data_IF_728111593460
#
_entry.id   IF_728111593460
#
_cell.length_a   1.000
_cell.length_b   1.000
_cell.length_c   1.000
_cell.angle_alpha   90.00
_cell.angle_beta   90.00
_cell.angle_gamma   90.00
#
_symmetry.space_group_name_H-M   'P 1'
#
loop_
_entity.id
_entity.type
_entity.pdbx_description
1 polymer ?
#
# COMPACT_ATOMS: atom_id res chain seq x y z
N UNK A 1 -1.24 -16.38 2.42
CA UNK A 1 -1.48 -15.28 2.31
C UNK A 1 -2.51 -15.54 1.84
N UNK A 2 -3.90 -14.72 1.50
CA UNK A 2 -5.16 -15.41 1.18
C UNK A 2 -5.37 -13.80 -0.09
N UNK A 3 -6.14 -13.93 -0.70
CA UNK A 3 -6.86 -12.85 -1.68
C UNK A 3 -8.09 -12.91 -0.93
N UNK A 4 -8.55 -11.71 -0.89
CA UNK A 4 -10.46 -11.68 -0.27
C UNK A 4 -10.94 -9.91 -1.28
N UNK A 5 -11.91 -10.33 -1.75
CA UNK A 5 -13.25 -9.89 -2.44
C UNK A 5 -13.53 -9.01 -1.43
N UNK A 6 -13.44 -7.86 -1.71
CA UNK A 6 -14.35 -6.82 -0.35
C UNK A 6 -14.89 -5.64 -1.48
N UNK A 7 -16.50 -5.84 -1.12
CA UNK A 7 -17.59 -4.98 -1.67
C UNK A 7 -17.24 -3.10 -1.47
N UNK A 8 -17.66 -2.40 -1.98
CA UNK A 8 -17.58 -0.90 -1.67
C UNK A 8 -18.84 -0.31 -0.45
N UNK A 9 -20.17 -1.06 -0.83
CA UNK A 9 -21.16 -1.63 0.81
C UNK A 9 -20.36 -2.20 1.82
N UNK A 10 -19.54 -3.38 1.94
CA UNK A 10 -19.22 -3.50 2.99
C UNK A 10 -18.12 -2.92 3.53
N UNK A 11 -17.18 -2.36 2.55
CA UNK A 11 -16.25 -1.38 3.50
C UNK A 11 -16.76 0.01 4.23
N UNK A 12 -17.91 0.53 3.38
CA UNK A 12 -18.69 1.92 3.93
C UNK A 12 -19.44 1.16 4.75
N UNK A 13 -19.92 0.39 5.34
CA UNK A 13 -21.11 0.01 6.24
C UNK A 13 -19.71 -0.53 7.21
N UNK A 14 -18.70 -0.68 7.67
CA UNK A 14 -17.90 -1.15 8.33
C UNK A 14 -17.49 -2.58 8.47
N UNK A 15 -18.80 -3.46 7.94
CA UNK A 15 -18.63 -4.82 7.91
C UNK A 15 -17.84 -5.45 8.24
N UNK A 16 -16.67 -5.66 7.95
CA UNK A 16 -15.61 -6.15 8.06
C UNK A 16 -15.48 -7.43 9.19
N UNK A 17 -15.27 -8.35 9.67
CA UNK A 17 -14.51 -9.48 10.43
C UNK A 17 -14.13 -8.54 11.40
N UNK A 18 -13.91 -8.64 12.72
CA UNK A 18 -13.10 -8.16 14.00
C UNK A 18 -11.67 -8.91 14.33
N UNK A 19 -10.83 -9.17 12.84
CA UNK A 19 -9.57 -10.05 13.24
C UNK A 19 -8.63 -8.94 12.37
N UNK A 20 -7.56 -8.50 12.85
CA UNK A 20 -6.68 -7.92 12.27
C UNK A 20 -6.30 -8.40 10.88
N UNK A 21 -5.96 -7.95 9.54
CA UNK A 21 -6.09 -8.48 8.42
C UNK A 21 -4.86 -8.80 7.85
N UNK A 22 -3.63 -8.34 8.94
CA UNK A 22 -2.17 -9.04 8.40
C UNK A 22 -2.08 -10.27 9.15
N UNK A 23 -2.17 -10.23 10.44
CA UNK A 23 -1.76 -11.71 11.38
C UNK A 23 -3.57 -12.13 11.64
N UNK A 24 -4.71 -11.98 11.56
CA UNK A 24 -5.45 -12.77 11.91
C UNK A 24 -6.26 -13.09 13.50
N UNK A 25 -5.22 -12.55 14.52
CA UNK A 25 -5.94 -12.21 15.94
C UNK A 25 -6.63 -11.29 15.87
N UNK A 26 -7.34 -10.94 17.43
CA UNK A 26 -8.57 -9.94 17.54
C UNK A 26 -7.50 -8.69 17.15
N UNK A 27 -8.81 -7.66 16.46
CA UNK A 27 -8.56 -6.53 15.92
C UNK A 27 -8.50 -5.44 17.15
N UNK A 28 -7.70 -4.27 17.58
CA UNK A 28 -8.17 -3.35 18.30
C UNK A 28 -7.94 -2.34 18.14
N UNK A 29 -7.85 -2.08 16.77
CA UNK A 29 -7.71 -0.20 15.79
C UNK A 29 -8.49 -0.76 14.63
N UNK A 30 -9.51 0.56 14.42
CA UNK A 30 -9.69 0.56 12.90
C UNK A 30 -9.22 1.60 12.05
N UNK A 31 -8.43 1.57 11.14
CA UNK A 31 -7.60 2.74 10.61
C UNK A 31 -8.53 2.57 8.89
N UNK A 32 -8.93 3.70 8.77
CA UNK A 32 -9.25 4.29 7.35
C UNK A 32 -7.56 4.25 6.35
N UNK A 33 -7.96 3.25 5.41
CA UNK A 33 -7.38 3.37 4.36
C UNK A 33 -7.55 3.49 2.84
N UNK A 34 -6.87 4.62 2.21
CA UNK A 34 -7.09 4.74 0.96
C UNK A 34 -6.22 3.76 0.19
N UNK A 35 -6.69 2.61 -0.75
CA UNK A 35 -5.79 1.58 -1.71
C UNK A 35 -6.16 2.36 -2.88
N UNK A 36 -4.42 2.70 -3.46
CA UNK A 36 -5.26 3.16 -5.13
C UNK A 36 -4.51 1.72 -6.10
N UNK A 37 -5.12 1.74 -7.27
CA UNK A 37 -4.84 0.41 -8.27
C UNK A 37 -3.24 0.46 -8.37
N UNK A 38 -2.87 -0.07 -8.78
CA UNK A 38 -1.71 -0.79 -8.98
C UNK A 38 -1.65 -0.52 -10.53
N UNK A 39 -1.22 0.91 -10.93
CA UNK A 39 -1.52 0.65 -12.86
C UNK A 39 -0.25 0.45 -13.24
N UNK A 40 -0.12 -0.01 -14.58
CA UNK A 40 0.50 -0.62 -15.12
C UNK A 40 1.71 0.43 -16.01
N UNK A 41 1.04 1.94 -15.90
CA UNK A 41 1.97 2.58 -16.53
C UNK A 41 3.16 3.38 -15.87
N UNK A 42 3.86 2.09 -15.32
CA UNK A 42 5.02 2.51 -14.79
C UNK A 42 6.14 1.95 -16.32
N UNK A 43 5.09 1.65 -17.05
CA UNK A 43 6.02 1.12 -18.45
C UNK A 43 5.62 2.49 -18.99
N UNK A 44 4.62 3.84 -19.32
CA UNK A 44 4.35 4.61 -19.24
C UNK A 44 4.85 5.54 -19.20
N UNK A 45 5.47 5.95 -18.13
CA UNK A 45 6.42 6.85 -17.66
C UNK A 45 7.90 6.85 -18.85
N UNK A 46 8.25 5.46 -18.96
CA UNK A 46 9.52 5.60 -19.54
C UNK A 46 9.28 5.87 -20.98
N UNK A 47 8.40 6.36 -21.44
CA UNK A 47 7.39 6.56 -23.24
C UNK A 47 7.31 7.96 -23.49
N UNK A 48 6.59 8.62 -22.48
CA UNK A 48 5.66 9.63 -22.45
C UNK A 48 5.89 10.67 -21.21
N UNK A 49 6.85 10.46 -20.56
CA UNK A 49 7.61 11.92 -19.85
C UNK A 49 7.14 12.53 -18.77
N UNK A 50 7.11 13.55 -18.29
CA UNK A 50 6.36 14.47 -17.20
C UNK A 50 5.13 14.67 -17.23
N UNK A 51 4.59 14.63 -18.36
CA UNK A 51 2.89 15.01 -18.75
C UNK A 51 2.31 13.96 -18.63
N UNK A 52 2.75 12.88 -18.92
CA UNK A 52 1.77 11.28 -18.46
C UNK A 52 2.26 10.64 -17.27
N UNK A 53 2.61 11.05 -16.11
CA UNK A 53 2.92 11.15 -14.92
C UNK A 53 1.79 11.62 -14.51
N UNK A 54 1.62 13.14 -14.50
CA UNK A 54 0.87 14.11 -13.92
C UNK A 54 -0.95 13.59 -14.40
N UNK A 55 -0.97 12.89 -15.99
CA UNK A 55 -2.41 12.83 -15.92
C UNK A 55 -2.75 11.03 -15.50
N UNK A 56 -1.60 9.94 -15.16
CA UNK A 56 -1.12 8.88 -14.03
C UNK A 56 -1.47 9.13 -12.87
N UNK A 57 -1.61 10.63 -12.04
CA UNK A 57 -1.62 10.55 -10.81
C UNK A 57 -2.99 11.44 -10.72
N UNK A 58 -3.44 11.85 -11.83
CA UNK A 58 -5.16 12.57 -11.59
C UNK A 58 -6.11 11.52 -11.86
N UNK A 59 -6.05 10.42 -12.56
CA UNK A 59 -6.75 9.15 -13.25
C UNK A 59 -6.87 8.21 -12.14
N UNK A 60 -5.97 7.82 -10.85
CA UNK A 60 -5.97 7.15 -10.19
C UNK A 60 -7.29 7.03 -9.05
N UNK A 61 -8.24 5.12 -9.54
CA UNK A 61 -9.05 5.14 -8.84
C UNK A 61 -8.34 4.50 -7.77
N UNK A 62 -9.57 5.16 -6.34
CA UNK A 62 -9.32 5.32 -5.53
C UNK A 62 -10.50 4.46 -4.74
N UNK A 63 -9.92 3.13 -3.45
CA UNK A 63 -10.93 2.49 -3.02
C UNK A 63 -10.65 2.40 -1.40
N UNK A 64 -11.23 3.70 -0.87
CA UNK A 64 -11.28 3.45 1.00
C UNK A 64 -12.04 2.31 1.36
N UNK A 65 -10.93 1.70 2.25
CA UNK A 65 -11.78 0.64 3.23
C UNK A 65 -11.06 0.90 4.64
N UNK A 66 -11.70 0.94 5.90
CA UNK A 66 -10.89 0.46 7.21
C UNK A 66 -10.78 -0.55 7.65
N UNK A 67 -9.63 -0.97 7.34
CA UNK A 67 -8.83 -2.08 8.13
C UNK A 67 -8.82 -2.18 9.35
N UNK A 68 -9.32 -3.43 9.67
CA UNK A 68 -9.14 -3.88 11.19
C UNK A 68 -7.25 -4.48 11.52
N UNK A 69 -7.25 -3.61 13.04
CA UNK A 69 -5.56 -4.12 12.89
C UNK A 69 -5.50 -4.08 14.28
N UNK A 70 -4.63 -5.06 14.69
CA UNK A 70 -4.04 -5.50 16.03
C UNK A 70 -3.08 -4.24 16.39
N UNK A 71 -3.22 -3.87 17.80
CA UNK A 71 -2.00 -3.80 18.39
C UNK A 71 -0.43 -3.09 17.56
N UNK A 72 0.02 -4.32 17.26
CA UNK A 72 1.18 -4.62 16.99
C UNK A 72 1.12 -4.66 15.78
N UNK A 73 0.46 -3.83 15.32
CA UNK A 73 0.51 -3.71 13.86
C UNK A 73 -0.68 -2.29 13.01
N UNK A 74 -1.05 -1.86 14.08
CA UNK A 74 -1.60 -0.07 13.90
C UNK A 74 -0.95 0.41 13.29
N UNK A 75 0.62 0.80 13.25
CA UNK A 75 1.71 1.03 13.15
C UNK A 75 2.21 0.97 11.91
N UNK A 76 1.92 -0.15 11.05
CA UNK A 76 2.67 -1.13 9.58
C UNK A 76 2.55 -0.07 9.14
N UNK A 77 1.15 0.41 8.55
CA UNK A 77 1.44 1.71 7.24
C UNK A 77 1.89 3.11 7.39
N UNK A 78 2.03 3.33 8.57
CA UNK A 78 2.59 4.70 8.99
C UNK A 78 4.31 4.44 9.11
N UNK A 79 4.68 3.98 9.50
CA UNK A 79 6.02 3.14 9.59
C UNK A 79 6.66 2.93 7.90
N UNK A 80 5.51 2.11 7.03
CA UNK A 80 6.23 2.59 5.50
C UNK A 80 6.17 3.49 4.98
N UNK A 81 5.30 4.21 5.15
CA UNK A 81 5.05 5.85 5.25
C UNK A 81 6.19 6.49 5.21
N UNK A 82 6.79 6.39 6.47
CA UNK A 82 7.66 7.06 7.06
C UNK A 82 9.30 6.90 6.56
N UNK A 83 9.26 5.67 6.16
CA UNK A 83 10.28 4.69 5.50
C UNK A 83 10.42 5.48 4.22
N UNK A 84 9.35 5.44 3.66
CA UNK A 84 9.71 5.90 2.08
C UNK A 84 9.87 7.55 2.28
N UNK A 85 9.33 8.02 2.85
CA UNK A 85 9.30 9.93 2.96
C UNK A 85 10.57 10.32 3.71
N UNK A 86 10.85 9.81 4.82
CA UNK A 86 12.04 9.61 5.13
C UNK A 86 13.45 9.82 4.61
N UNK A 87 13.29 8.14 3.80
CA UNK A 87 14.66 8.32 2.75
C UNK A 87 14.65 9.18 1.85
N UNK A 88 13.74 9.67 1.17
CA UNK A 88 13.43 10.93 0.34
C UNK A 88 13.78 11.92 0.34
N UNK A 89 13.13 12.23 1.49
CA UNK A 89 13.79 13.89 2.29
C UNK A 89 15.41 13.61 2.77
N UNK A 90 16.27 12.93 3.30
CA UNK A 90 17.64 12.34 3.22
C UNK A 90 18.43 12.38 1.55
N UNK A 91 18.15 11.62 0.91
CA UNK A 91 18.66 11.54 -0.93
C UNK A 91 18.59 12.80 -1.47
N UNK A 92 17.30 13.58 -1.48
CA UNK A 92 17.39 14.96 -2.19
C UNK A 92 18.15 15.40 -1.49
N UNK A 93 18.41 16.31 -0.48
CA UNK A 93 19.67 16.96 0.01
C UNK A 93 21.33 16.49 -0.37
N UNK A 94 21.12 15.06 0.02
CA UNK A 94 22.22 14.51 0.14
C UNK A 94 22.89 14.46 -1.28
N UNK A 95 22.14 14.03 -2.37
CA UNK A 95 22.31 13.98 -3.78
C UNK A 95 22.86 15.92 -4.20
N UNK A 96 22.03 16.51 -3.95
CA UNK A 96 21.85 18.21 -4.16
C UNK A 96 23.29 18.80 -3.48
N UNK A 97 23.68 18.38 -2.29
CA UNK A 97 25.35 18.68 -1.75
C UNK A 97 26.47 17.83 -2.18
N UNK A 98 26.02 16.97 -3.07
CA UNK A 98 26.89 16.21 -3.63
C UNK A 98 26.93 17.24 -4.96
N UNK A 99 26.23 17.34 -5.97
CA UNK A 99 25.85 18.23 -7.08
C UNK A 99 26.63 19.91 -6.61
N UNK A 100 26.26 20.11 -5.35
CA UNK A 100 27.17 21.35 -5.38
C UNK A 100 28.34 22.08 -4.89
N UNK A 101 29.04 20.42 -4.49
CA UNK A 101 30.03 20.28 -3.89
C UNK A 101 31.23 20.02 -5.43
N UNK A 102 30.29 20.37 -6.74
CA UNK A 102 31.13 19.78 -7.58
C UNK A 102 32.41 20.81 -8.29
N UNK A 103 33.44 21.44 -8.16
CA UNK A 103 34.14 22.06 -8.28
C UNK A 103 34.85 23.12 -7.32
N UNK A 104 34.44 22.68 -5.87
CA UNK A 104 34.72 23.01 -4.68
C UNK A 104 35.18 22.71 -4.10
N UNK A 105 35.29 21.25 -3.94
CA UNK A 105 36.06 20.08 -3.19
C UNK A 105 37.49 19.70 -4.02
N UNK A 106 37.90 18.75 -3.36
CA UNK A 106 39.14 18.06 -3.95
C UNK A 106 37.92 16.57 -4.39
N UNK A 107 38.70 16.32 -5.55
CA UNK A 107 38.35 15.40 -6.51
C UNK A 107 37.54 13.51 -5.78
N UNK A 108 38.82 13.69 -4.95
CA UNK A 108 38.23 12.04 -4.08
C UNK A 108 37.29 12.36 -2.68
N UNK A 109 37.04 13.43 -2.38
CA UNK A 109 36.26 13.45 -1.70
C UNK A 109 35.12 13.70 -1.94
N UNK A 110 34.01 14.29 -3.37
CA UNK A 110 33.57 14.45 -3.82
C UNK A 110 33.14 12.98 -4.54
N UNK A 111 34.11 12.30 -5.05
CA UNK A 111 34.09 10.56 -5.03
C UNK A 111 33.50 9.88 -4.26
N UNK A 112 33.80 9.85 -3.13
CA UNK A 112 33.77 9.39 -1.73
C UNK A 112 32.19 9.70 -1.75
N UNK A 113 31.55 10.58 -1.92
CA UNK A 113 30.70 11.18 -1.18
C UNK A 113 29.23 10.33 -2.26
N UNK A 114 29.61 10.74 -3.25
CA UNK A 114 28.64 10.16 -4.56
C UNK A 114 28.81 7.88 -4.36
N UNK A 115 29.57 7.92 -3.86
CA UNK A 115 29.58 6.24 -3.28
C UNK A 115 28.88 5.95 -2.33
N UNK A 116 29.07 6.96 -1.05
CA UNK A 116 28.17 6.72 0.10
C UNK A 116 26.45 7.20 -0.49
N UNK A 117 26.42 8.09 -0.99
CA UNK A 117 25.36 8.23 -1.21
C UNK A 117 24.36 7.33 -2.05
N UNK A 118 25.32 7.00 -3.47
CA UNK A 118 24.93 5.80 -4.19
C UNK A 118 24.25 4.41 -3.42
N UNK A 119 25.42 3.92 -2.53
CA UNK A 119 25.22 2.83 -1.51
C UNK A 119 24.14 2.91 -0.51
N UNK A 120 24.04 4.26 0.12
CA UNK A 120 22.50 4.54 0.79
C UNK A 120 20.94 4.31 -0.15
N UNK A 121 20.97 5.06 -1.51
CA UNK A 121 19.93 5.01 -2.17
C UNK A 121 19.62 3.49 -2.61
N UNK A 122 20.57 2.92 -2.60
CA UNK A 122 20.33 1.18 -3.00
C UNK A 122 20.12 0.40 -1.78
N UNK A 123 20.51 0.99 -0.68
CA UNK A 123 20.05 0.11 0.46
C UNK A 123 18.64 0.59 0.66
N UNK A 124 18.16 2.16 0.39
CA UNK A 124 16.85 2.59 0.96
C UNK A 124 15.47 1.67 -0.38
N UNK A 125 16.43 1.94 -1.80
CA UNK A 125 15.52 1.31 -2.59
C UNK A 125 15.21 -0.58 -2.25
N UNK A 126 15.94 -1.37 -1.54
CA UNK A 126 15.85 -2.55 -1.25
C UNK A 126 15.18 -2.47 0.34
N UNK A 127 14.77 -1.98 0.84
CA UNK A 127 14.36 -1.95 1.96
C UNK A 127 12.61 -1.44 1.35
N UNK A 128 12.29 -0.42 0.47
CA UNK A 128 11.22 0.24 0.03
C UNK A 128 10.46 -0.70 -0.82
N UNK A 129 11.40 -1.81 -1.38
CA UNK A 129 10.78 -3.02 -2.69
C UNK A 129 10.69 -4.57 -1.53
N UNK A 130 11.48 -4.12 -0.38
CA UNK A 130 11.04 -5.76 0.30
C UNK A 130 9.31 -5.29 1.36
N UNK A 131 9.20 -4.14 1.48
CA UNK A 131 8.19 -3.45 2.29
C UNK A 131 7.00 -3.47 1.53
N UNK A 132 6.96 -3.48 0.22
CA UNK A 132 6.21 -3.35 -0.71
C UNK A 132 6.07 -5.07 -1.11
N UNK A 133 6.64 -5.97 -1.09
CA UNK A 133 6.39 -7.02 -1.08
C UNK A 133 6.02 -8.01 -0.09
N UNK A 134 5.90 -7.37 1.47
CA UNK A 134 5.12 -7.92 2.64
C UNK A 134 3.91 -7.40 2.47
N UNK A 135 3.59 -6.06 2.07
CA UNK A 135 2.58 -5.45 2.35
C UNK A 135 1.08 -6.12 1.99
N UNK A 136 0.12 -5.53 2.70
CA UNK A 136 -1.38 -5.84 1.56
C UNK A 136 -1.61 -4.70 0.89
N UNK A 137 -2.08 -5.42 -0.21
CA UNK A 137 -1.84 -4.76 -1.39
C UNK A 137 -3.54 -5.34 -2.29
N UNK A 138 -3.56 -4.03 -3.43
CA UNK A 138 -4.87 -4.36 -4.64
C UNK A 138 -3.99 -4.98 -5.39
N UNK A 139 -5.31 -6.04 -6.10
CA UNK A 139 -4.90 -6.68 -6.85
C UNK A 139 -5.64 -6.27 -8.00
N UNK A 140 -6.56 -5.79 -7.92
CA UNK A 140 -7.22 -5.24 -9.04
C UNK A 140 -9.14 -4.38 -8.04
N UNK A 141 -8.78 -3.34 -8.38
CA UNK A 141 -9.99 -2.25 -8.32
C UNK A 141 -11.20 -2.42 -9.49
N UNK A 142 -12.43 -2.98 -9.58
CA UNK A 142 -13.66 -2.91 -10.07
C UNK A 142 -14.27 -1.97 -9.15
N UNK A 143 -15.31 -1.36 -10.12
CA UNK A 143 -16.24 -0.18 -9.52
C UNK A 143 -16.84 -0.24 -8.33
N UNK A 144 -17.77 -1.11 -7.76
CA UNK A 144 -17.83 -1.69 -6.71
C UNK A 144 -17.43 -2.80 -6.09
N UNK A 145 -16.27 -3.34 -6.12
CA UNK A 145 -15.57 -4.45 -5.81
C UNK A 145 -13.87 -4.46 -5.76
N UNK A 146 -13.13 -4.19 -4.35
CA UNK A 146 -11.61 -4.36 -4.42
C UNK A 146 -11.17 -5.90 -4.06
N UNK A 147 -9.61 -6.77 -5.05
CA UNK A 147 -9.35 -7.65 -4.50
C UNK A 147 -8.27 -7.02 -3.75
N UNK A 148 -8.16 -7.72 -2.59
CA UNK A 148 -7.38 -6.85 -1.52
C UNK A 148 -6.42 -8.66 -1.68
N UNK A 149 -5.32 -8.60 -2.01
CA UNK A 149 -4.12 -9.59 -1.51
C UNK A 149 -3.32 -9.42 -0.37
N UNK A 150 -2.74 -10.27 0.09
CA UNK A 150 -1.36 -10.11 1.31
C UNK A 150 -2.25 -10.27 2.45
N UNK A 151 -3.66 -11.05 2.64
CA UNK A 151 -5.06 -10.76 3.99
C UNK A 151 -4.11 -12.21 4.51
N UNK A 152 -4.61 -12.12 5.95
CA UNK A 152 -4.17 -13.77 6.70
C UNK A 152 -5.42 -14.25 6.28
N UNK A 153 -5.24 -15.46 6.55
CA UNK A 153 -6.02 -16.45 6.11
C UNK A 153 -7.05 -17.28 6.95
N UNK A 154 -7.00 -16.85 8.41
CA UNK A 154 -8.02 -16.36 9.25
C UNK A 154 -9.37 -15.25 8.63
N UNK A 155 -8.68 -13.88 8.66
CA UNK A 155 -9.41 -13.12 8.10
C UNK A 155 -10.23 -13.01 6.65
N UNK A 156 -9.35 -13.85 5.81
CA UNK A 156 -10.03 -14.21 4.44
C UNK A 156 -11.64 -15.23 4.68
N UNK A 157 -11.15 -16.88 5.51
CA UNK A 157 -11.93 -17.13 6.07
C UNK A 157 -13.03 -16.65 7.15
N UNK A 158 -12.72 -15.48 7.88
CA UNK A 158 -14.10 -14.81 8.41
C UNK A 158 -14.56 -13.85 7.52
N UNK A 159 -14.03 -13.22 6.66
CA UNK A 159 -14.75 -12.84 5.30
C UNK A 159 -15.70 -13.56 4.59
N UNK A 160 -15.48 -14.77 4.36
CA UNK A 160 -16.30 -15.59 3.46
C UNK A 160 -17.66 -16.09 3.86
N UNK A 161 -16.80 -16.58 5.38
CA UNK A 161 -18.19 -17.08 6.68
C UNK A 161 -19.64 -16.15 6.60
N UNK A 162 -19.14 -14.56 6.87
CA UNK A 162 -20.31 -13.90 6.40
C UNK A 162 -20.61 -13.34 5.65
N UNK A 163 -20.20 -13.65 4.50
CA UNK A 163 -20.83 -13.43 2.94
C UNK A 163 -21.86 -14.33 2.70
N UNK A 164 -21.79 -15.75 3.19
CA UNK A 164 -22.17 -16.65 3.24
C UNK A 164 -23.43 -16.97 4.04
N UNK A 165 -23.69 -16.02 5.52
CA UNK A 165 -24.38 -16.27 6.44
C UNK A 165 -25.09 -14.45 6.30
N UNK A 166 -24.97 -13.67 5.15
CA UNK A 166 -25.23 -12.59 4.25
C UNK A 166 -26.15 -13.08 3.37
N UNK A 167 -26.08 -14.35 2.85
CA UNK A 167 -26.61 -14.78 1.58
C UNK A 167 -27.94 -15.64 2.02
N UNK A 168 -27.63 -16.23 3.16
CA UNK A 168 -28.30 -17.10 3.91
C UNK A 168 -30.11 -16.07 4.19
N UNK A 169 -29.58 -15.20 4.93
CA UNK A 169 -30.19 -14.23 5.62
C UNK A 169 -31.04 -13.25 4.26
N UNK A 170 -30.41 -13.24 2.96
CA UNK A 170 -31.39 -12.62 1.67
C UNK A 170 -32.42 -13.79 1.04
N UNK A 171 -31.87 -15.20 1.30
CA UNK A 171 -33.05 -16.51 0.89
C UNK A 171 -33.94 -16.26 1.62
N UNK A 172 -33.90 -16.34 3.01
CA UNK A 172 -35.25 -16.38 4.19
C UNK A 172 -36.22 -15.01 3.26
N UNK A 173 -35.68 -13.98 3.34
CA UNK A 173 -36.76 -12.44 3.10
C UNK A 173 -37.62 -13.35 1.77
N UNK A 174 -36.87 -13.70 1.35
CA UNK A 174 -37.61 -13.71 -0.48
C UNK A 174 -38.51 -15.11 -0.23
N UNK A 175 -38.44 -16.04 0.33
CA UNK A 175 -39.73 -17.03 0.63
C UNK A 175 -40.83 -16.13 1.39
N UNK A 176 -40.59 -15.25 2.22
CA UNK A 176 -41.74 -14.63 2.52
C UNK A 176 -42.56 -13.95 1.91
N UNK A 177 -42.65 -13.54 0.47
CA UNK A 177 -43.28 -12.64 -0.30
C UNK A 177 -43.97 -13.15 -1.33
#
# INVERSE_FOLDING_TARGET
MAAVIITRRQADEDRLPHLCMRCGKTATVRSEKTFSKRQEWTASILLGGLPSLLFGMLFRDRFTVTVPLCDSHKSHFKWRSIVFWGGLLILIPALLGCFASIGNVADKVVENSFIGVGAFALAWVVIVVFSKLIGIDVAKIESHQAILMGVSDNFAKACERRKADAKSDEFDWAECR
#
